data_IF_995526265581
#
_entry.id   IF_995526265581
#
_cell.length_a   1.000
_cell.length_b   1.000
_cell.length_c   1.000
_cell.angle_alpha   90.00
_cell.angle_beta   90.00
_cell.angle_gamma   90.00
#
_symmetry.space_group_name_H-M   'P 1'
#
loop_
_entity.id
_entity.type
_entity.pdbx_description
1 polymer ?
#
# COMPACT_ATOMS: atom_id res chain seq x y z
N UNK A 1 29.79 52.85 -48.50
CA UNK A 1 30.45 52.93 -47.27
C UNK A 1 29.88 53.63 -46.19
N UNK A 2 28.85 53.06 -44.74
CA UNK A 2 28.73 51.87 -44.68
C UNK A 2 27.40 52.21 -43.77
N UNK A 3 26.34 51.25 -43.52
CA UNK A 3 25.27 51.09 -42.70
C UNK A 3 25.60 50.58 -41.57
N UNK A 4 25.07 51.31 -40.24
CA UNK A 4 25.25 50.15 -38.85
C UNK A 4 23.91 51.22 -38.23
N UNK A 5 22.21 50.71 -38.44
CA UNK A 5 22.11 49.12 -37.65
C UNK A 5 21.73 49.73 -36.33
N UNK A 6 20.34 49.51 -35.92
CA UNK A 6 19.66 49.90 -34.60
C UNK A 6 20.17 48.43 -33.54
N UNK A 7 20.23 49.16 -32.50
CA UNK A 7 20.12 48.08 -31.05
C UNK A 7 19.11 48.35 -30.02
N UNK A 8 17.67 47.72 -30.10
CA UNK A 8 16.93 47.35 -29.37
C UNK A 8 17.12 47.08 -28.41
N UNK A 9 17.07 47.76 -26.71
CA UNK A 9 16.97 46.80 -25.69
C UNK A 9 16.15 45.94 -25.33
N UNK A 10 15.98 44.46 -25.43
CA UNK A 10 14.76 44.10 -24.98
C UNK A 10 14.89 43.85 -23.49
N UNK A 11 14.13 44.64 -22.83
CA UNK A 11 14.15 44.19 -21.34
C UNK A 11 13.42 42.61 -21.06
N UNK A 12 14.38 41.83 -20.94
CA UNK A 12 13.88 40.59 -20.16
C UNK A 12 13.13 40.84 -19.02
N UNK A 13 11.76 41.04 -18.97
CA UNK A 13 10.41 40.36 -18.16
C UNK A 13 10.68 39.35 -17.31
N UNK A 14 11.19 39.37 -16.18
CA UNK A 14 11.23 38.03 -15.70
C UNK A 14 9.57 37.81 -14.90
N UNK A 15 9.11 36.88 -15.65
CA UNK A 15 7.78 36.31 -14.95
C UNK A 15 7.91 35.66 -13.85
N UNK A 16 7.80 35.91 -12.58
CA UNK A 16 7.63 35.63 -11.90
C UNK A 16 6.60 34.64 -11.91
N UNK A 17 6.13 33.20 -12.43
CA UNK A 17 5.38 32.01 -12.17
C UNK A 17 5.09 32.37 -11.03
N UNK A 18 4.26 32.80 -9.85
CA UNK A 18 4.05 32.26 -8.86
C UNK A 18 3.03 30.89 -9.27
N UNK A 19 4.03 29.74 -9.51
CA UNK A 19 3.32 27.80 -9.09
C UNK A 19 2.27 28.15 -8.43
N UNK A 20 0.75 28.40 -8.31
CA UNK A 20 -0.17 27.97 -7.39
C UNK A 20 0.06 26.52 -6.91
N UNK A 21 0.78 26.55 -5.98
CA UNK A 21 0.67 24.54 -5.46
C UNK A 21 -1.03 24.59 -4.53
N UNK A 22 -1.31 24.42 -6.04
CA UNK A 22 -3.40 23.55 -5.19
C UNK A 22 -2.74 22.49 -5.62
N UNK A 23 -2.26 21.75 -4.28
CA UNK A 23 -2.49 21.05 -4.44
C UNK A 23 -3.29 20.52 -3.81
N UNK A 24 -4.72 20.14 -4.43
CA UNK A 24 -5.88 19.66 -4.02
C UNK A 24 -5.54 18.33 -3.54
N UNK A 25 -4.93 18.23 -2.06
CA UNK A 25 -5.64 16.97 -0.74
C UNK A 25 -6.38 15.52 -1.54
N UNK A 26 -6.52 15.14 -2.63
CA UNK A 26 -7.67 14.25 -3.15
C UNK A 26 -6.70 13.23 -2.82
N UNK A 27 -7.24 12.29 -1.16
CA UNK A 27 -6.91 11.01 -0.94
C UNK A 27 -6.71 10.08 -1.93
N UNK A 28 -5.70 9.41 -2.12
CA UNK A 28 -5.21 8.89 -3.63
C UNK A 28 -6.49 7.84 -3.53
N UNK A 29 -6.97 7.20 -4.44
CA UNK A 29 -7.96 5.91 -5.23
C UNK A 29 -6.82 4.54 -5.03
N UNK A 30 -7.16 3.64 -4.23
CA UNK A 30 -6.47 2.49 -3.52
C UNK A 30 -6.81 1.46 -4.09
N UNK A 31 -8.21 1.62 -5.06
CA UNK A 31 -9.01 0.56 -5.67
C UNK A 31 -7.84 -0.24 -6.79
N UNK A 32 -8.25 -1.32 -6.57
CA UNK A 32 -7.40 -2.28 -7.26
C UNK A 32 -7.34 -3.42 -6.49
N UNK A 33 -5.77 -4.09 -7.64
CA UNK A 33 -5.49 -5.37 -7.05
C UNK A 33 -4.05 -5.20 -6.49
N UNK A 34 -3.54 -5.17 -5.73
CA UNK A 34 -2.32 -5.14 -4.95
C UNK A 34 -1.69 -6.28 -4.94
N UNK A 35 -0.71 -6.75 -5.12
CA UNK A 35 0.47 -8.13 -4.41
C UNK A 35 1.74 -8.42 -4.29
N UNK A 36 2.03 -8.94 -3.83
CA UNK A 36 3.34 -9.12 -3.46
C UNK A 36 4.02 -10.48 -2.77
N UNK A 37 5.27 -11.07 -2.43
CA UNK A 37 5.85 -11.67 -1.85
C UNK A 37 6.23 -11.40 -0.85
N UNK A 38 6.47 -12.68 0.19
CA UNK A 38 7.32 -11.56 1.56
C UNK A 38 7.46 -13.12 2.55
N UNK A 39 8.14 -12.91 3.26
CA UNK A 39 8.64 -14.37 4.54
C UNK A 39 7.96 -14.10 5.28
N UNK A 40 7.24 -15.24 6.06
CA UNK A 40 6.59 -15.48 7.10
C UNK A 40 7.77 -15.34 8.40
N UNK A 41 7.92 -14.33 9.69
CA UNK A 41 8.30 -15.15 10.14
C UNK A 41 7.23 -15.74 11.50
N UNK A 42 7.29 -17.12 11.94
CA UNK A 42 6.05 -17.52 12.87
C UNK A 42 6.76 -18.59 14.24
N UNK A 43 6.30 -18.11 15.25
CA UNK A 43 7.25 -18.86 16.45
C UNK A 43 6.75 -20.57 15.84
N UNK A 44 8.49 -20.92 17.23
CA UNK A 44 8.17 -22.95 16.99
C UNK A 44 6.77 -22.88 17.76
N UNK A 45 6.28 -24.51 16.89
CA UNK A 45 5.56 -25.20 17.06
C UNK A 45 6.20 -26.83 17.68
N UNK A 46 5.17 -27.65 18.18
CA UNK A 46 6.04 -28.93 18.57
C UNK A 46 6.37 -29.59 17.49
N UNK A 47 6.41 -29.04 15.76
CA UNK A 47 7.01 -29.34 15.18
C UNK A 47 8.26 -29.17 14.66
N UNK A 48 9.18 -27.79 15.13
CA UNK A 48 10.23 -27.25 15.10
C UNK A 48 11.22 -26.95 15.80
N UNK A 49 11.85 -28.51 16.79
CA UNK A 49 12.20 -28.45 17.89
C UNK A 49 13.08 -26.73 18.63
N UNK A 50 11.78 -26.08 19.09
CA UNK A 50 12.24 -25.14 19.52
C UNK A 50 12.82 -23.94 18.61
N UNK A 51 13.49 -23.78 17.26
CA UNK A 51 13.48 -22.85 16.45
C UNK A 51 12.06 -22.33 15.49
N UNK A 52 13.02 -21.15 15.19
CA UNK A 52 11.83 -19.88 14.18
C UNK A 52 11.80 -20.67 13.34
N UNK A 53 10.65 -20.31 12.53
CA UNK A 53 9.77 -20.85 11.07
C UNK A 53 9.90 -19.77 10.38
N UNK A 54 10.01 -20.01 9.35
CA UNK A 54 10.00 -18.98 8.04
C UNK A 54 9.23 -19.67 6.90
N UNK A 55 8.52 -19.00 6.53
CA UNK A 55 7.93 -19.98 5.10
C UNK A 55 7.80 -18.62 4.32
N UNK A 56 8.35 -18.86 2.50
CA UNK A 56 8.05 -17.85 1.86
C UNK A 56 6.20 -17.86 1.73
N UNK A 57 5.88 -16.63 1.27
CA UNK A 57 4.39 -16.40 1.03
C UNK A 57 3.62 -15.40 0.14
N UNK A 58 3.02 -15.73 -0.79
CA UNK A 58 2.00 -14.54 -0.86
C UNK A 58 1.12 -13.98 -0.64
N UNK A 59 0.72 -12.55 -0.69
CA UNK A 59 -0.40 -11.73 0.05
C UNK A 59 -1.06 -11.46 -1.25
N UNK A 60 -2.24 -11.10 -1.50
CA UNK A 60 -3.17 -10.37 -2.30
C UNK A 60 -4.13 -9.69 -1.45
N UNK A 61 -4.38 -8.48 -1.56
CA UNK A 61 -5.15 -7.14 -1.40
C UNK A 61 -6.33 -7.06 -2.18
N UNK A 62 -7.23 -7.01 -2.20
CA UNK A 62 -8.07 -6.21 -3.27
C UNK A 62 -9.02 -5.08 -2.66
N UNK A 63 -8.83 -4.27 -3.09
CA UNK A 63 -9.68 -2.96 -2.53
C UNK A 63 -10.58 -2.64 -3.50
N UNK A 64 -12.16 -3.31 -3.21
CA UNK A 64 -12.95 -2.98 -4.03
C UNK A 64 -14.03 -1.84 -3.64
N UNK A 65 -14.20 -1.40 -3.13
CA UNK A 65 -14.63 -0.34 -2.37
C UNK A 65 -14.00 0.95 -1.91
N UNK A 66 -13.87 2.02 -2.02
CA UNK A 66 -13.36 3.16 -1.59
C UNK A 66 -14.14 4.38 -1.47
N UNK A 67 -14.59 5.03 -0.20
CA UNK A 67 -15.62 6.25 0.21
C UNK A 67 -14.42 6.81 0.94
N UNK A 68 -14.10 8.54 0.06
CA UNK A 68 -13.13 9.17 0.56
C UNK A 68 -11.75 8.62 1.30
N UNK A 69 -11.56 8.86 2.49
CA UNK A 69 -10.49 7.66 3.51
C UNK A 69 -10.38 6.26 3.48
N UNK A 70 -11.72 5.93 3.45
CA UNK A 70 -12.35 4.83 4.13
C UNK A 70 -12.12 3.53 3.07
N UNK A 71 -11.49 2.36 3.11
CA UNK A 71 -11.65 1.97 2.03
C UNK A 71 -12.24 0.05 2.59
N UNK A 72 -12.55 -0.59 1.82
CA UNK A 72 -12.85 -2.43 2.27
C UNK A 72 -12.66 -3.51 0.85
N UNK A 73 -12.14 -4.73 0.91
CA UNK A 73 -12.01 -5.04 0.35
C UNK A 73 -11.89 -6.71 0.97
N UNK A 74 -10.93 -7.41 0.50
CA UNK A 74 -10.25 -8.99 0.34
C UNK A 74 -8.82 -8.79 0.73
N UNK A 75 -8.40 -9.78 1.32
CA UNK A 75 -7.48 -10.28 1.98
C UNK A 75 -6.70 -11.19 1.80
N UNK A 76 -5.72 -11.80 1.12
CA UNK A 76 -5.74 -13.08 0.43
C UNK A 76 -4.39 -13.74 0.45
N UNK A 77 -4.22 -15.02 1.02
CA UNK A 77 -2.43 -15.14 1.55
C UNK A 77 -2.07 -17.07 1.36
N UNK A 78 -1.70 -16.69 0.50
CA UNK A 78 -0.71 -18.76 0.29
C UNK A 78 0.77 -19.11 1.10
N UNK A 79 0.77 -19.95 0.78
CA UNK A 79 2.30 -20.51 1.50
C UNK A 79 2.59 -20.66 -0.98
N UNK A 80 4.13 -20.29 -0.64
CA UNK A 80 4.36 -20.44 -2.31
C UNK A 80 3.94 -21.63 -2.93
N UNK A 81 4.38 -22.49 -1.94
CA UNK A 81 4.37 -24.09 -2.18
C UNK A 81 3.00 -24.69 -1.93
N UNK A 82 1.78 -23.97 -2.01
CA UNK A 82 0.51 -24.01 -1.57
C UNK A 82 -0.59 -23.65 -2.30
N UNK A 83 -1.54 -24.55 -3.07
CA UNK A 83 -2.38 -24.06 -3.46
C UNK A 83 -3.88 -23.52 -3.08
N UNK A 84 -3.20 -23.46 -1.68
CA UNK A 84 -4.23 -23.26 -0.84
C UNK A 84 -4.09 -21.63 -0.26
N UNK A 85 -5.54 -20.95 -0.79
CA UNK A 85 -5.34 -19.38 -0.69
C UNK A 85 -5.99 -19.16 0.64
N UNK A 86 -5.86 -18.76 1.81
CA UNK A 86 -6.47 -18.40 3.25
C UNK A 86 -7.40 -17.07 2.70
N UNK A 87 -8.37 -16.87 2.95
CA UNK A 87 -8.84 -15.49 2.54
C UNK A 87 -9.95 -14.58 3.74
N UNK A 88 -9.63 -13.58 4.25
CA UNK A 88 -10.08 -12.16 5.30
C UNK A 88 -10.81 -11.49 4.50
N UNK A 89 -11.38 -10.33 4.86
CA UNK A 89 -12.02 -9.56 4.62
C UNK A 89 -11.33 -8.38 5.39
N UNK A 90 -10.87 -7.14 4.51
CA UNK A 90 -9.99 -6.17 5.33
C UNK A 90 -10.72 -5.06 4.93
N UNK A 91 -10.99 -4.03 6.38
CA UNK A 91 -11.18 -2.70 6.23
C UNK A 91 -10.07 -1.82 6.49
N UNK A 92 -9.80 -0.56 6.16
CA UNK A 92 -8.41 -0.09 6.23
C UNK A 92 -9.41 1.87 6.30
N UNK A 93 -8.21 2.64 5.97
CA UNK A 93 -8.40 4.23 6.36
C UNK A 93 -6.49 4.39 5.42
N UNK A 94 -7.12 5.37 4.78
CA UNK A 94 -5.67 6.01 4.75
C UNK A 94 -5.64 7.56 5.09
N UNK A 95 -4.46 7.85 5.19
CA UNK A 95 -4.73 9.67 5.50
C UNK A 95 -5.21 10.74 5.07
N UNK A 96 -5.17 11.89 5.69
CA UNK A 96 -5.92 12.72 4.58
C UNK A 96 -5.06 14.55 4.80
N UNK A 97 -3.85 14.09 5.21
CA UNK A 97 -2.80 14.99 5.68
C UNK A 97 -1.69 14.70 4.42
N UNK A 98 -1.71 13.98 3.63
CA UNK A 98 -1.57 13.53 2.78
C UNK A 98 0.40 12.69 3.21
N UNK A 99 0.22 12.14 4.27
CA UNK A 99 1.41 11.30 4.77
C UNK A 99 1.62 9.68 3.90
N UNK A 100 0.31 9.29 3.33
CA UNK A 100 -0.17 8.46 2.95
C UNK A 100 -0.16 7.04 3.76
N UNK A 101 0.10 7.32 4.81
CA UNK A 101 -0.72 6.51 5.92
C UNK A 101 -1.23 5.84 6.00
N UNK A 102 -1.66 4.30 6.31
CA UNK A 102 -2.71 3.38 5.92
C UNK A 102 -2.60 2.53 7.14
N UNK A 103 -3.95 2.30 7.90
CA UNK A 103 -4.16 1.50 9.18
C UNK A 103 -5.32 0.55 8.73
N UNK A 104 -5.10 -0.84 8.65
CA UNK A 104 -6.66 -2.10 8.22
C UNK A 104 -6.31 -2.56 9.50
N UNK A 105 -7.68 -3.42 9.19
CA UNK A 105 -7.54 -4.47 10.13
C UNK A 105 -8.30 -5.65 9.35
N UNK A 106 -7.73 -6.60 9.83
CA UNK A 106 -8.21 -8.06 8.92
C UNK A 106 -9.75 -9.15 9.38
N UNK A 107 -10.45 -9.61 8.99
CA UNK A 107 -11.13 -10.79 9.83
C UNK A 107 -11.47 -11.87 8.70
N UNK A 108 -11.31 -13.16 9.90
CA UNK A 108 -11.87 -14.13 8.82
C UNK A 108 -12.76 -14.40 8.26
N UNK A 109 -12.91 -14.77 6.61
CA UNK A 109 -14.29 -14.73 6.25
C UNK A 109 -15.15 -15.64 7.57
N UNK A 110 -16.44 -15.45 7.43
CA UNK A 110 -17.66 -15.99 8.28
C UNK A 110 -17.08 -15.56 9.93
N UNK A 111 -16.14 -14.61 10.19
CA UNK A 111 -15.94 -14.62 11.70
C UNK A 111 -16.71 -12.95 11.78
N UNK A 112 -17.75 -12.65 11.96
CA UNK A 112 -18.07 -11.48 12.50
C UNK A 112 -17.78 -10.61 13.35
N UNK A 113 -16.91 -9.21 13.62
CA UNK A 113 -16.17 -8.96 14.64
C UNK A 113 -15.05 -9.56 15.57
N UNK A 114 -14.54 -10.53 15.06
CA UNK A 114 -13.56 -10.83 15.37
C UNK A 114 -12.13 -10.61 14.32
N UNK A 115 -11.06 -10.05 15.20
CA UNK A 115 -9.91 -9.51 14.00
C UNK A 115 -9.10 -10.50 14.59
N UNK A 116 -8.36 -10.86 13.30
CA UNK A 116 -7.60 -12.02 12.68
C UNK A 116 -5.89 -11.41 12.83
N UNK A 117 -5.96 -10.26 12.44
CA UNK A 117 -4.47 -9.03 12.14
C UNK A 117 -4.84 -7.71 12.10
N UNK A 118 -3.87 -7.19 12.44
CA UNK A 118 -3.78 -5.88 12.12
C UNK A 118 -2.27 -5.38 11.09
N UNK A 119 -2.84 -4.16 10.11
CA UNK A 119 -1.82 -4.21 9.10
C UNK A 119 -1.62 -2.24 9.68
N UNK A 120 -0.32 -1.89 9.56
CA UNK A 120 0.26 -0.89 9.64
C UNK A 120 0.44 -0.78 8.26
N UNK A 121 0.46 0.32 7.38
CA UNK A 121 1.26 0.18 5.85
C UNK A 121 1.36 2.10 5.57
N UNK A 122 2.20 2.55 4.64
CA UNK A 122 2.58 3.38 3.78
C UNK A 122 2.21 3.83 2.32
N UNK A 123 1.49 4.57 1.74
CA UNK A 123 1.27 4.74 0.59
C UNK A 123 2.30 5.55 0.00
N UNK A 124 3.58 5.12 -1.05
CA UNK A 124 4.50 5.75 -1.52
C UNK A 124 4.83 5.49 -3.01
N UNK A 125 4.96 6.36 -3.86
CA UNK A 125 5.41 5.81 -5.14
C UNK A 125 4.76 4.97 -5.76
N UNK A 126 3.32 4.99 -5.53
CA UNK A 126 2.52 4.24 -6.57
C UNK A 126 2.74 2.50 -5.64
N UNK A 127 2.99 2.44 -4.70
CA UNK A 127 3.42 0.93 -3.46
C UNK A 127 2.25 1.42 -2.67
N UNK A 128 2.17 -0.01 -1.82
CA UNK A 128 1.59 -0.22 -0.68
C UNK A 128 2.76 -0.90 0.16
N UNK A 129 3.47 -0.12 1.44
CA UNK A 129 4.35 -1.29 1.93
C UNK A 129 3.79 -1.01 3.11
N UNK A 130 3.88 -2.29 3.69
CA UNK A 130 2.93 -2.88 4.73
C UNK A 130 3.37 -4.49 5.18
N UNK A 131 3.26 -4.00 7.02
CA UNK A 131 3.77 -4.80 8.25
C UNK A 131 2.23 -5.48 8.56
N UNK A 132 2.22 -6.71 8.62
CA UNK A 132 1.36 -7.51 9.23
C UNK A 132 1.59 -8.08 10.31
N UNK A 133 0.45 -7.97 11.33
CA UNK A 133 0.89 -8.98 12.93
C UNK A 133 -0.51 -9.22 13.16
N UNK A 134 -0.14 -11.07 13.48
CA UNK A 134 -1.60 -11.54 13.71
C UNK A 134 -2.01 -11.65 14.94
N UNK A 135 -3.10 -11.20 15.76
CA UNK A 135 -3.56 -11.37 16.96
C UNK A 135 -3.68 -12.83 17.22
N UNK A 136 -4.01 -13.80 16.48
CA UNK A 136 -4.35 -14.93 16.68
C UNK A 136 -3.16 -16.36 16.97
N UNK A 137 -2.04 -16.05 15.89
CA UNK A 137 -1.32 -17.02 15.53
C UNK A 137 -0.18 -17.26 15.72
N UNK A 138 0.33 -15.73 16.21
CA UNK A 138 2.05 -15.42 16.29
C UNK A 138 2.76 -15.12 15.72
N UNK A 139 2.39 -14.82 13.75
CA UNK A 139 2.99 -14.89 13.00
C UNK A 139 2.72 -13.11 12.71
N UNK A 140 4.15 -12.69 11.97
CA UNK A 140 4.29 -11.30 11.04
C UNK A 140 4.92 -11.45 9.88
N UNK A 141 5.09 -10.00 9.27
CA UNK A 141 5.54 -10.17 8.06
C UNK A 141 5.36 -8.79 7.79
N UNK A 142 6.77 -8.51 6.70
CA UNK A 142 6.45 -7.05 5.89
C UNK A 142 6.46 -7.14 4.35
N UNK A 143 6.02 -6.50 3.99
CA UNK A 143 5.92 -6.94 2.09
C UNK A 143 5.69 -5.33 1.46
N UNK A 144 5.74 -5.57 0.00
CA UNK A 144 5.72 -4.31 -0.74
C UNK A 144 4.76 -4.93 -1.59
N UNK A 145 3.40 -4.22 -1.63
CA UNK A 145 2.53 -4.85 -2.55
C UNK A 145 2.16 -3.75 -3.62
N UNK A 146 1.91 -4.42 -4.76
CA UNK A 146 2.47 -3.60 -6.13
C UNK A 146 1.01 -3.61 -6.82
N UNK A 147 0.07 -2.64 -7.53
CA UNK A 147 -0.87 -2.60 -8.25
C UNK A 147 -0.76 -3.36 -9.32
N UNK A 148 -1.28 -4.91 -9.29
CA UNK A 148 -1.46 -5.24 -10.71
C UNK A 148 -2.73 -4.81 -11.84
N UNK A 149 -1.79 -4.29 -12.58
CA UNK A 149 -2.95 -3.46 -13.63
C UNK A 149 -3.21 -5.16 -14.67
N UNK A 150 -4.47 -5.02 -14.21
CA UNK A 150 -5.07 -6.60 -15.26
C UNK A 150 -4.45 -5.74 -17.16
N UNK A 151 -3.92 -6.31 -17.40
CA UNK A 151 -3.21 -5.55 -18.67
C UNK A 151 -4.67 -6.27 -20.09
#
# INVERSE_FOLDING_TARGET
MTRFKTLGAAALASTFAFATLAAAETTPDLRGVWSGQHTVAALPNENSDGAPRFNQSEWVLEIKEQQDNVFWGTSKWSRTSSDSWNEGQVTGTISRDGSGSIAMVESRIGETNQVNGLIDATFEDGKIYADFRSLNSGITYSTVLENGETS
#
